data_IF_730767093742
#
_entry.id   IF_730767093742
#
_cell.length_a   1.000
_cell.length_b   1.000
_cell.length_c   1.000
_cell.angle_alpha   90.00
_cell.angle_beta   90.00
_cell.angle_gamma   90.00
#
_symmetry.space_group_name_H-M   'P 1'
#
loop_
_entity.id
_entity.type
_entity.pdbx_description
1 polymer ?
#
# COMPACT_ATOMS: atom_id res chain seq x y z
N UNK A 1 -6.91 -18.30 1.55
CA UNK A 1 -8.51 -17.90 1.69
C UNK A 1 -8.73 -17.07 2.14
N UNK A 2 -8.91 -16.68 2.93
CA UNK A 2 -9.31 -15.00 3.73
C UNK A 2 -9.49 -13.90 2.45
N UNK A 3 -8.35 -13.45 1.87
CA UNK A 3 -8.30 -12.00 0.76
C UNK A 3 -8.75 -12.96 -0.25
N UNK A 4 -8.98 -13.86 -1.04
CA UNK A 4 -9.78 -14.49 -2.12
C UNK A 4 -11.42 -14.22 -1.79
N UNK A 5 -11.59 -14.65 -0.30
CA UNK A 5 -13.36 -14.82 -0.22
C UNK A 5 -13.83 -13.59 -0.10
N UNK A 6 -12.61 -12.30 0.42
CA UNK A 6 -13.52 -11.07 0.48
C UNK A 6 -12.99 -10.20 -0.82
N UNK A 7 -12.45 -10.92 -2.01
CA UNK A 7 -12.33 -10.33 -3.67
C UNK A 7 -13.56 -11.11 -4.40
N UNK A 8 -13.98 -11.97 -4.16
CA UNK A 8 -15.07 -12.41 -5.02
C UNK A 8 -16.04 -11.57 -5.17
N UNK A 9 -16.58 -11.17 -4.32
CA UNK A 9 -18.37 -10.33 -4.22
C UNK A 9 -17.45 -8.88 -4.55
N UNK A 10 -16.55 -8.60 -4.60
CA UNK A 10 -16.27 -7.55 -5.53
C UNK A 10 -15.72 -7.58 -6.61
N UNK A 11 -15.25 -8.47 -7.31
CA UNK A 11 -15.27 -9.26 -8.83
C UNK A 11 -16.74 -8.95 -9.30
N UNK A 12 -17.44 -9.59 -8.65
CA UNK A 12 -18.65 -9.95 -8.91
C UNK A 12 -19.68 -8.15 -8.77
N UNK A 13 -19.85 -7.58 -8.24
CA UNK A 13 -19.95 -6.41 -8.12
C UNK A 13 -19.53 -4.92 -9.38
N UNK A 14 -18.18 -5.63 -9.27
CA UNK A 14 -17.44 -4.76 -10.42
C UNK A 14 -18.01 -5.14 -11.88
N UNK A 15 -18.56 -5.89 -12.05
CA UNK A 15 -18.82 -6.91 -13.39
C UNK A 15 -20.39 -5.71 -14.11
N UNK A 16 -20.94 -5.64 -12.54
CA UNK A 16 -22.17 -4.87 -12.41
C UNK A 16 -22.80 -3.48 -12.52
N UNK A 17 -21.37 -2.99 -11.63
CA UNK A 17 -21.10 -1.68 -11.09
C UNK A 17 -21.74 -0.58 -11.90
N UNK A 18 -22.02 -0.41 -13.45
CA UNK A 18 -22.25 0.58 -14.52
C UNK A 18 -24.17 0.62 -14.51
N UNK A 19 -24.50 -0.79 -14.34
CA UNK A 19 -26.22 -1.14 -14.32
C UNK A 19 -26.29 -0.68 -12.84
N UNK A 20 -26.07 -0.45 -12.04
CA UNK A 20 -26.70 0.31 -10.52
C UNK A 20 -26.68 1.23 -10.65
N UNK A 21 -27.85 1.94 -9.62
CA UNK A 21 -28.31 3.00 -9.84
C UNK A 21 -27.53 3.55 -8.18
N UNK A 22 -28.10 4.77 -8.76
CA UNK A 22 -27.10 5.99 -7.37
C UNK A 22 -27.30 5.15 -6.00
N UNK A 23 -28.50 4.85 -5.76
CA UNK A 23 -28.67 4.64 -4.12
C UNK A 23 -28.16 3.13 -3.83
N UNK A 24 -28.48 2.47 -5.01
CA UNK A 24 -28.00 0.75 -4.83
C UNK A 24 -26.03 1.00 -4.46
N UNK A 25 -25.49 1.27 -5.38
CA UNK A 25 -23.93 1.74 -5.36
C UNK A 25 -23.73 2.10 -3.94
N UNK A 26 -24.67 3.38 -3.40
CA UNK A 26 -24.40 4.06 -2.07
C UNK A 26 -24.36 2.58 -1.03
N UNK A 27 -25.30 1.93 -0.91
CA UNK A 27 -25.50 0.87 -0.45
C UNK A 27 -24.64 -0.42 -0.54
N UNK A 28 -24.11 -0.94 -1.90
CA UNK A 28 -22.63 -1.65 -2.04
C UNK A 28 -21.57 -1.28 -1.00
N UNK A 29 -21.21 0.25 -1.46
CA UNK A 29 -20.23 1.33 -1.11
C UNK A 29 -20.20 1.22 0.67
N UNK A 30 -20.94 1.24 1.03
CA UNK A 30 -21.63 1.01 2.81
C UNK A 30 -21.12 -0.46 3.35
N UNK A 31 -21.97 -1.35 2.63
CA UNK A 31 -21.88 -2.69 2.96
C UNK A 31 -20.15 -3.06 2.69
N UNK A 32 -19.49 -2.46 1.78
CA UNK A 32 -17.91 -2.81 1.79
C UNK A 32 -17.17 -2.32 2.63
N UNK A 33 -17.18 -1.16 2.88
CA UNK A 33 -16.74 -0.49 4.41
C UNK A 33 -17.03 -1.53 5.96
N UNK A 34 -18.16 -1.88 5.78
CA UNK A 34 -18.12 -2.65 7.04
C UNK A 34 -17.68 -4.04 7.03
N UNK A 35 -17.95 -4.56 6.05
CA UNK A 35 -17.48 -6.11 5.63
C UNK A 35 -15.95 -6.29 5.94
N UNK A 36 -15.44 -4.88 4.65
CA UNK A 36 -13.91 -5.26 4.75
C UNK A 36 -13.15 -5.15 6.38
N UNK A 37 -13.63 -3.89 7.05
CA UNK A 37 -13.44 -3.39 8.44
C UNK A 37 -14.02 -4.63 9.34
N UNK A 38 -14.90 -5.47 9.48
CA UNK A 38 -15.15 -6.38 10.61
C UNK A 38 -14.35 -7.69 10.01
N UNK A 39 -13.90 -7.78 8.47
CA UNK A 39 -13.00 -9.01 8.61
C UNK A 39 -11.42 -8.83 8.81
N UNK A 40 -11.27 -7.73 8.52
CA UNK A 40 -9.67 -7.38 8.58
C UNK A 40 -9.02 -7.13 10.18
N UNK A 41 -10.54 -6.42 10.45
CA UNK A 41 -10.61 -6.50 12.44
C UNK A 41 -10.10 -8.00 12.98
N UNK A 42 -10.75 -9.20 12.10
CA UNK A 42 -10.81 -10.43 12.80
C UNK A 42 -9.94 -10.86 12.21
N UNK A 43 -8.60 -10.35 11.68
CA UNK A 43 -7.70 -11.38 10.90
C UNK A 43 -6.73 -10.67 12.22
N UNK A 44 -6.53 -9.52 12.44
CA UNK A 44 -5.50 -8.88 13.18
C UNK A 44 -4.75 -9.63 14.17
N UNK A 45 -5.23 -10.79 15.19
CA UNK A 45 -4.63 -10.96 15.70
C UNK A 45 -2.96 -11.74 15.22
N UNK A 46 -3.29 -12.11 13.81
CA UNK A 46 -2.05 -12.65 13.42
C UNK A 46 -1.30 -11.94 12.43
N UNK A 47 -0.86 -10.53 12.55
CA UNK A 47 -0.10 -9.41 12.01
C UNK A 47 1.23 -9.34 12.91
N UNK A 48 2.46 -9.26 12.02
CA UNK A 48 3.64 -9.10 13.27
C UNK A 48 3.87 -7.93 13.44
N UNK A 49 3.27 -6.94 12.66
CA UNK A 49 3.08 -5.30 13.16
C UNK A 49 2.97 -5.21 14.36
N UNK A 50 1.43 -5.39 14.58
CA UNK A 50 0.72 -5.14 15.71
C UNK A 50 1.06 -6.17 16.74
N UNK A 51 2.06 -6.86 16.98
CA UNK A 51 2.48 -7.66 18.02
C UNK A 51 3.49 -6.75 18.28
N UNK A 52 4.83 -6.37 17.48
CA UNK A 52 5.42 -5.17 18.34
C UNK A 52 5.18 -4.01 18.14
N UNK A 53 3.67 -3.61 17.99
CA UNK A 53 2.69 -2.52 18.34
C UNK A 53 2.28 -2.44 19.65
N UNK A 54 1.82 -3.32 20.29
CA UNK A 54 1.22 -4.11 21.60
C UNK A 54 2.50 -4.03 22.41
N UNK A 55 3.65 -4.77 22.56
CA UNK A 55 4.63 -4.82 23.23
C UNK A 55 4.95 -3.43 23.80
N UNK A 56 4.75 -2.11 22.65
CA UNK A 56 5.63 -1.56 23.09
C UNK A 56 4.09 -0.29 23.69
N UNK A 57 3.25 -0.71 23.54
CA UNK A 57 1.61 -0.61 23.68
C UNK A 57 1.55 -0.42 25.19
N UNK A 58 2.09 -1.17 25.67
CA UNK A 58 2.16 -1.28 26.97
C UNK A 58 3.53 -1.60 27.88
N UNK A 59 4.21 -1.46 27.27
CA UNK A 59 5.56 -1.48 27.63
C UNK A 59 5.90 0.09 28.22
N UNK A 60 5.50 0.82 27.20
CA UNK A 60 5.18 2.74 27.50
C UNK A 60 7.11 2.86 26.98
N UNK A 61 7.73 2.08 26.55
CA UNK A 61 9.30 2.25 26.33
C UNK A 61 9.73 2.45 25.47
N UNK A 62 8.44 2.54 24.51
CA UNK A 62 9.06 2.36 22.76
C UNK A 62 8.45 4.06 21.89
N UNK A 63 7.84 4.94 22.75
CA UNK A 63 7.00 5.44 21.60
C UNK A 63 8.65 6.68 20.72
N UNK A 64 9.74 6.40 21.13
CA UNK A 64 10.79 7.00 20.42
C UNK A 64 10.84 6.23 18.65
N UNK A 65 10.18 4.49 18.23
CA UNK A 65 10.04 4.43 17.33
C UNK A 65 9.31 4.54 16.69
N UNK A 66 7.73 5.12 16.92
CA UNK A 66 6.69 5.20 16.17
C UNK A 66 7.03 6.56 15.12
N UNK A 67 6.28 6.67 14.05
CA UNK A 67 6.18 7.92 12.99
C UNK A 67 4.75 8.76 13.96
N UNK A 68 5.42 9.90 14.41
CA UNK A 68 4.40 10.76 15.32
C UNK A 68 2.83 10.94 14.68
N UNK A 69 2.93 11.00 12.95
CA UNK A 69 1.04 11.12 12.97
C UNK A 69 0.79 10.05 13.04
N UNK A 70 1.08 8.98 13.05
CA UNK A 70 0.58 7.65 13.03
C UNK A 70 -0.06 7.30 14.79
N UNK A 71 1.48 7.72 15.52
CA UNK A 71 1.05 7.50 16.74
C UNK A 71 -0.48 8.60 17.18
N UNK A 72 -0.55 9.80 17.12
CA UNK A 72 -1.17 10.55 17.44
C UNK A 72 -2.45 10.36 16.86
N UNK A 73 -2.92 9.50 16.00
CA UNK A 73 -4.01 8.84 14.95
C UNK A 73 -4.59 7.80 15.54
N UNK A 74 -3.91 6.85 16.26
CA UNK A 74 -4.13 6.00 16.48
C UNK A 74 -4.14 6.06 18.45
N UNK A 75 -3.62 6.87 19.30
CA UNK A 75 -4.15 7.24 20.46
C UNK A 75 -5.40 8.33 20.48
N UNK A 76 -5.82 8.70 18.96
CA UNK A 76 -7.24 9.12 19.25
C UNK A 76 -8.44 8.27 18.81
N UNK A 77 -8.26 7.46 18.01
CA UNK A 77 -8.84 5.96 18.01
C UNK A 77 -9.02 5.28 19.24
N UNK A 78 -8.04 5.05 20.04
CA UNK A 78 -7.97 4.18 21.66
C UNK A 78 -8.89 5.62 22.54
N UNK A 79 -8.86 6.29 22.61
CA UNK A 79 -9.11 7.79 23.79
C UNK A 79 -10.75 7.38 23.43
N UNK A 80 -11.37 7.26 21.56
CA UNK A 80 -12.51 7.16 21.10
C UNK A 80 -13.68 5.78 21.28
N UNK A 81 -12.28 4.83 21.63
CA UNK A 81 -12.66 3.49 21.70
C UNK A 81 -12.77 3.41 23.55
N UNK A 82 -12.43 3.92 23.98
CA UNK A 82 -12.47 3.93 25.99
C UNK A 82 -11.61 3.07 26.25
N UNK A 83 -10.14 2.84 25.73
CA UNK A 83 -9.26 2.05 25.56
C UNK A 83 -8.90 0.55 24.96
N UNK A 84 -10.14 0.31 24.43
CA UNK A 84 -10.52 -0.98 24.01
C UNK A 84 -9.88 -1.20 22.73
N UNK A 85 -9.00 -2.37 22.60
CA UNK A 85 -7.71 -1.91 21.09
C UNK A 85 -8.38 -2.42 20.17
N UNK A 86 -9.26 -3.89 20.41
CA UNK A 86 -10.09 -4.06 19.56
C UNK A 86 -11.33 -3.65 18.72
N UNK A 87 -11.85 -2.67 19.46
CA UNK A 87 -13.05 -1.49 18.72
C UNK A 87 -11.53 -0.52 18.30
N UNK A 88 -10.95 0.16 18.66
CA UNK A 88 -9.76 1.22 18.09
C UNK A 88 -9.44 0.69 16.98
N UNK A 89 -8.87 -0.46 16.13
CA UNK A 89 -8.97 -1.21 15.33
C UNK A 89 -9.47 -1.06 14.41
N UNK A 90 -11.00 -1.64 14.46
CA UNK A 90 -12.34 -1.95 14.08
C UNK A 90 -12.22 -0.49 13.83
N UNK A 91 -12.24 0.99 13.87
CA UNK A 91 -12.63 2.30 13.81
C UNK A 91 -11.05 2.66 13.02
N UNK A 92 -10.28 2.13 13.33
CA UNK A 92 -9.09 2.51 12.02
C UNK A 92 -9.17 2.19 10.87
N UNK A 93 -9.90 1.07 10.55
CA UNK A 93 -10.22 0.33 9.18
C UNK A 93 -11.50 0.67 8.81
N UNK A 94 -12.31 1.04 9.60
CA UNK A 94 -13.51 1.81 9.31
C UNK A 94 -13.35 3.47 8.23
N UNK A 95 -12.38 4.30 9.27
CA UNK A 95 -11.67 5.39 8.71
C UNK A 95 -11.30 5.28 7.71
N UNK A 96 -10.24 4.01 7.42
CA UNK A 96 -9.03 4.12 6.56
C UNK A 96 -10.01 3.60 4.68
N UNK A 97 -11.02 2.16 5.40
CA UNK A 97 -11.89 1.84 4.23
C UNK A 97 -12.63 2.89 3.57
N UNK A 98 -13.32 4.19 4.49
CA UNK A 98 -14.40 4.86 4.18
C UNK A 98 -13.69 5.89 3.10
N UNK A 99 -12.67 6.18 3.65
CA UNK A 99 -11.46 7.02 3.04
C UNK A 99 -11.06 6.87 1.99
N UNK A 100 -10.08 5.52 1.91
CA UNK A 100 -10.24 5.24 0.09
C UNK A 100 -11.35 5.27 -0.37
N UNK A 101 -12.97 4.78 -0.46
CA UNK A 101 -13.78 4.56 -0.79
C UNK A 101 -14.23 5.38 -0.88
N UNK A 102 -14.31 6.91 -0.55
CA UNK A 102 -15.07 7.75 -0.71
C UNK A 102 -14.39 9.23 -1.71
N UNK A 103 -12.78 8.73 -1.57
CA UNK A 103 -11.95 9.24 -2.43
C UNK A 103 -12.07 8.79 -4.00
N UNK A 104 -12.40 7.53 -4.00
CA UNK A 104 -12.04 6.67 -5.31
C UNK A 104 -13.48 7.11 -5.96
N UNK A 105 -14.65 6.92 -5.29
CA UNK A 105 -15.86 7.52 -5.92
C UNK A 105 -16.00 8.59 -6.17
N UNK A 106 -15.28 10.00 -5.87
CA UNK A 106 -15.43 11.15 -5.87
C UNK A 106 -15.04 11.05 -8.12
N UNK A 107 -14.59 10.33 -8.77
CA UNK A 107 -14.75 10.13 -10.05
C UNK A 107 -15.64 9.25 -10.43
N UNK A 108 -16.92 9.72 -10.98
CA UNK A 108 -17.90 8.48 -11.80
C UNK A 108 -18.11 7.81 -12.48
N UNK A 109 -16.65 7.75 -13.71
CA UNK A 109 -16.56 6.14 -14.11
C UNK A 109 -15.77 5.77 -13.15
N UNK A 110 -15.22 5.85 -11.93
CA UNK A 110 -14.52 4.78 -11.31
C UNK A 110 -15.70 3.62 -10.84
N UNK A 111 -14.96 2.33 -11.21
CA UNK A 111 -15.02 0.87 -10.75
C UNK A 111 -14.96 0.72 -9.60
N UNK A 112 -15.10 1.51 -8.31
CA UNK A 112 -15.14 1.57 -7.01
C UNK A 112 -15.33 0.04 -6.43
N UNK A 113 -15.45 -0.90 -7.12
CA UNK A 113 -15.35 -2.49 -6.04
C UNK A 113 -14.54 -2.92 -7.05
N UNK A 114 -14.08 -2.61 -8.58
CA UNK A 114 -12.58 -3.35 -9.01
C UNK A 114 -11.51 -2.53 -8.79
N UNK A 115 -11.37 -1.35 -8.12
CA UNK A 115 -10.49 -0.65 -7.31
C UNK A 115 -10.08 -1.21 -6.46
N UNK A 116 -11.33 -1.97 -5.41
CA UNK A 116 -10.84 -2.79 -4.19
C UNK A 116 -10.73 -4.25 -4.07
N UNK A 117 -10.95 -4.67 -5.40
CA UNK A 117 -10.46 -6.08 -5.73
C UNK A 117 -9.33 -5.94 -5.89
N UNK A 118 -8.45 -5.16 -7.07
CA UNK A 118 -7.26 -5.25 -7.05
C UNK A 118 -6.31 -4.18 -6.17
N UNK A 119 -6.98 -3.43 -5.17
CA UNK A 119 -6.34 -3.34 -3.60
C UNK A 119 -6.11 -4.59 -2.95
N UNK A 120 -6.84 -5.30 -2.88
CA UNK A 120 -7.24 -6.12 -1.78
C UNK A 120 -6.17 -7.71 -2.24
N UNK A 121 -6.37 -7.86 -3.75
CA UNK A 121 -5.30 -8.83 -4.02
C UNK A 121 -4.14 -8.89 -4.23
N UNK A 122 -3.61 -7.84 -4.02
CA UNK A 122 -2.45 -7.39 -4.23
C UNK A 122 -1.46 -6.84 -2.68
N UNK A 123 -2.51 -5.94 -2.24
CA UNK A 123 -2.10 -5.37 -1.07
C UNK A 123 -2.96 -6.09 0.91
N UNK A 124 -3.82 -6.53 0.05
CA UNK A 124 -4.41 -7.58 1.38
C UNK A 124 -3.49 -7.70 2.88
N UNK A 125 -2.47 -9.22 2.38
CA UNK A 125 -1.65 -9.68 3.31
C UNK A 125 -0.18 -8.45 3.53
N UNK A 126 -0.10 -8.00 2.67
CA UNK A 126 1.37 -7.45 2.41
C UNK A 126 0.87 -5.94 3.09
N UNK A 127 0.35 -5.02 2.55
CA UNK A 127 0.12 -3.56 3.40
C UNK A 127 -1.04 -3.94 4.41
N UNK A 128 -2.31 -4.58 4.02
CA UNK A 128 -2.92 -4.02 4.72
C UNK A 128 -3.45 -5.05 6.12
N UNK A 129 -2.91 -6.03 6.16
CA UNK A 129 -2.66 -6.57 7.38
C UNK A 129 -1.77 -6.24 8.39
N UNK A 130 0.11 -6.16 7.33
CA UNK A 130 1.18 -6.02 7.78
C UNK A 130 1.88 -4.54 8.13
N UNK A 131 1.22 -3.52 7.12
CA UNK A 131 1.78 -2.47 7.18
C UNK A 131 0.94 -1.27 7.46
N UNK A 132 0.40 -1.27 8.74
CA UNK A 132 -0.73 -0.40 9.05
C UNK A 132 -0.55 1.18 8.59
N UNK A 133 1.08 1.77 9.16
CA UNK A 133 1.21 3.38 8.98
C UNK A 133 1.31 3.37 7.51
N UNK A 134 2.00 2.43 6.77
CA UNK A 134 2.05 2.63 5.58
C UNK A 134 0.78 2.92 4.94
N UNK A 135 0.07 2.01 5.08
CA UNK A 135 -1.63 1.69 4.40
C UNK A 135 -2.10 2.88 4.56
N UNK A 136 -2.32 3.44 6.24
CA UNK A 136 -2.79 5.02 6.47
C UNK A 136 -2.44 6.08 5.30
N UNK A 137 -1.08 6.02 5.27
CA UNK A 137 -0.16 7.11 4.33
C UNK A 137 -0.37 6.84 2.63
N UNK A 138 -0.28 5.96 2.85
CA UNK A 138 -0.83 5.67 1.14
C UNK A 138 -2.14 6.03 1.12
N UNK A 139 -2.83 5.69 1.47
CA UNK A 139 -4.58 6.53 1.60
C UNK A 139 -4.50 7.69 1.71
N UNK A 140 -3.52 8.44 2.43
CA UNK A 140 -3.27 10.24 2.66
C UNK A 140 -3.27 10.37 0.99
N UNK A 141 -1.86 10.04 0.37
CA UNK A 141 -1.19 10.57 -0.41
C UNK A 141 -2.46 10.14 -1.86
N UNK A 142 -3.43 9.11 -1.36
CA UNK A 142 -4.17 8.95 -2.66
C UNK A 142 -5.18 9.91 -2.39
N UNK A 143 -5.60 10.64 -1.69
CA UNK A 143 -6.41 11.82 -0.66
C UNK A 143 -5.92 12.79 -1.90
N UNK A 144 -4.19 13.22 -1.71
CA UNK A 144 -3.48 14.41 -2.75
C UNK A 144 -3.22 13.90 -3.63
N UNK A 145 -3.44 13.20 -4.14
CA UNK A 145 -3.32 12.77 -6.07
C UNK A 145 -4.77 13.53 -6.60
N UNK A 146 -6.08 12.66 -5.80
CA UNK A 146 -7.46 13.39 -5.58
C UNK A 146 -7.41 14.67 -5.55
N UNK A 147 -7.23 15.50 -4.74
CA UNK A 147 -7.10 17.06 -4.57
C UNK A 147 -6.07 17.88 -5.54
N UNK A 148 -5.04 17.34 -6.10
CA UNK A 148 -4.16 17.73 -7.22
C UNK A 148 -5.11 17.59 -8.19
N UNK A 149 -5.30 16.40 -8.83
CA UNK A 149 -6.42 16.44 -10.11
C UNK A 149 -7.35 17.56 -10.21
N UNK A 150 -7.88 17.38 -8.68
CA UNK A 150 -9.26 18.44 -8.72
C UNK A 150 -8.66 20.34 -8.59
N UNK A 151 -7.59 20.64 -9.02
CA UNK A 151 -6.87 21.63 -8.97
C UNK A 151 -6.22 22.48 -7.38
N UNK A 152 -6.60 21.37 -6.21
CA UNK A 152 -6.37 21.97 -5.11
C UNK A 152 -5.04 21.27 -4.66
N UNK A 153 -4.04 22.35 -5.64
CA UNK A 153 -2.37 21.91 -5.29
C UNK A 153 -2.23 22.38 -4.00
N UNK A 154 -2.72 23.34 -2.85
CA UNK A 154 -2.33 23.84 -1.23
C UNK A 154 -2.81 22.36 -0.65
N UNK A 155 -4.04 22.24 -0.56
CA UNK A 155 -4.64 21.21 -0.40
C UNK A 155 -3.63 19.88 -0.14
N UNK A 156 -3.37 19.57 -1.85
CA UNK A 156 -2.81 17.84 -1.92
C UNK A 156 -1.17 18.06 -0.85
N UNK A 157 -0.45 19.29 -1.02
CA UNK A 157 0.61 19.61 -0.22
C UNK A 157 0.52 18.87 0.95
N UNK A 158 -0.58 19.74 1.57
CA UNK A 158 -0.90 18.98 3.26
C UNK A 158 -0.67 18.22 3.44
N UNK A 159 -1.95 17.35 2.41
CA UNK A 159 -1.78 15.40 2.75
C UNK A 159 -0.46 15.03 2.57
N UNK A 160 0.39 15.06 1.53
CA UNK A 160 1.34 14.67 1.17
C UNK A 160 2.49 14.79 2.49
N UNK A 161 2.10 16.56 3.17
CA UNK A 161 2.99 16.51 4.97
C UNK A 161 2.67 15.72 5.81
N UNK A 162 1.24 15.46 5.60
CA UNK A 162 0.24 14.35 6.93
C UNK A 162 1.00 12.93 6.85
N UNK A 163 1.12 12.24 5.49
CA UNK A 163 1.31 11.66 5.63
C UNK A 163 2.73 11.04 5.48
N UNK A 164 3.79 11.75 5.24
CA UNK A 164 4.98 11.67 6.03
C UNK A 164 5.24 11.66 7.35
N UNK A 165 4.57 12.59 8.22
CA UNK A 165 4.55 12.28 9.74
C UNK A 165 3.74 11.11 9.92
N UNK A 166 2.67 10.59 9.28
CA UNK A 166 2.63 8.95 9.48
C UNK A 166 3.26 7.50 8.86
N UNK A 167 4.15 7.83 7.72
CA UNK A 167 5.11 7.33 7.43
C UNK A 167 6.05 7.58 6.33
N UNK A 168 7.66 7.53 7.00
CA UNK A 168 8.42 8.11 6.31
C UNK A 168 8.66 8.01 4.75
N UNK A 169 8.48 6.65 4.40
CA UNK A 169 8.79 6.86 2.86
C UNK A 169 7.96 7.63 2.14
N UNK A 170 6.75 8.06 2.76
CA UNK A 170 5.80 9.37 1.68
C UNK A 170 6.66 10.44 1.32
N UNK A 171 7.86 10.52 1.90
CA UNK A 171 9.13 11.49 0.85
C UNK A 171 9.06 11.55 -0.64
N UNK A 172 8.64 10.03 -0.90
CA UNK A 172 9.16 10.13 -2.14
C UNK A 172 7.65 10.37 -3.09
N UNK A 173 6.69 10.60 -2.30
CA UNK A 173 5.82 11.05 -2.80
C UNK A 173 5.79 12.66 -3.35
N UNK A 174 6.64 13.60 -2.30
CA UNK A 174 6.67 14.56 -2.27
C UNK A 174 7.22 15.09 -3.70
N UNK A 175 8.56 14.23 -3.77
CA UNK A 175 9.18 14.32 -4.69
C UNK A 175 8.77 13.86 -5.91
N UNK A 176 7.75 13.05 -6.64
CA UNK A 176 6.99 12.89 -7.53
C UNK A 176 6.17 13.52 -7.56
N UNK A 177 5.64 14.45 -6.36
CA UNK A 177 4.71 15.69 -6.72
C UNK A 177 5.32 17.27 -7.48
N UNK A 178 6.88 17.42 -6.76
CA UNK A 178 7.25 18.95 -7.23
C UNK A 178 7.26 17.94 -8.67
N UNK A 179 8.32 17.29 -9.01
CA UNK A 179 8.65 16.84 -10.35
C UNK A 179 7.35 16.55 -11.49
N UNK A 180 6.28 16.52 -11.48
CA UNK A 180 4.77 16.01 -12.01
C UNK A 180 5.03 17.18 -12.24
N UNK A 181 5.08 18.64 -11.80
CA UNK A 181 4.92 20.20 -12.25
C UNK A 181 5.50 20.62 -13.27
N UNK A 182 6.68 19.45 -13.48
CA UNK A 182 7.59 20.17 -14.50
C UNK A 182 7.00 20.13 -16.02
N UNK A 183 7.13 21.57 -16.66
CA UNK A 183 6.14 21.79 -17.64
C UNK A 183 6.98 21.06 -18.66
N UNK A 184 8.43 20.89 -19.06
CA UNK A 184 8.91 20.25 -20.07
C UNK A 184 9.09 18.67 -19.83
N UNK A 185 8.46 17.93 -21.17
CA UNK A 185 8.09 16.55 -20.84
C UNK A 185 9.38 15.54 -21.10
N UNK A 186 10.24 16.31 -21.64
CA UNK A 186 11.85 15.93 -21.81
C UNK A 186 12.73 15.88 -20.22
N UNK A 187 12.47 17.00 -19.61
CA UNK A 187 13.04 17.73 -18.32
C UNK A 187 12.57 16.28 -17.54
N UNK A 188 11.00 16.14 -17.12
CA UNK A 188 10.39 15.43 -16.53
C UNK A 188 10.94 14.20 -16.74
N UNK A 189 11.16 13.65 -17.97
CA UNK A 189 11.39 12.08 -17.71
C UNK A 189 12.60 11.86 -17.56
N UNK A 190 14.06 13.01 -17.95
CA UNK A 190 15.09 12.58 -17.42
C UNK A 190 15.84 12.99 -16.26
N UNK A 191 15.05 14.12 -15.37
CA UNK A 191 15.14 14.01 -14.27
C UNK A 191 14.70 12.96 -13.28
N UNK A 192 13.41 12.39 -13.63
CA UNK A 192 13.11 10.62 -12.96
C UNK A 192 13.64 9.76 -13.28
N UNK A 193 14.09 9.59 -14.49
CA UNK A 193 15.93 8.52 -14.64
C UNK A 193 16.38 8.94 -13.64
N UNK A 194 17.36 10.46 -13.52
CA UNK A 194 18.29 10.70 -12.95
C UNK A 194 17.77 10.31 -11.81
N UNK A 195 17.28 10.27 -11.11
CA UNK A 195 16.41 10.44 -9.88
C UNK A 195 16.26 8.89 -9.08
N UNK A 196 16.42 8.47 -10.04
CA UNK A 196 16.13 6.54 -9.96
C UNK A 196 17.37 6.38 -10.08
N UNK A 197 18.10 6.30 -10.67
CA UNK A 197 19.20 6.04 -11.03
C UNK A 197 20.00 6.45 -9.63
N UNK A 198 20.21 8.09 -8.75
CA UNK A 198 20.48 8.17 -8.22
C UNK A 198 20.33 7.64 -6.63
N UNK A 199 19.13 7.78 -6.73
CA UNK A 199 19.19 7.17 -5.76
C UNK A 199 19.09 5.49 -5.37
N UNK A 200 19.23 4.66 -6.48
CA UNK A 200 20.03 3.27 -6.61
C UNK A 200 21.82 3.76 -5.86
N UNK A 201 22.11 4.42 -6.68
CA UNK A 201 23.47 5.08 -6.09
C UNK A 201 23.80 5.30 -4.46
N UNK A 202 22.83 5.94 -4.07
CA UNK A 202 22.68 6.20 -2.76
C UNK A 202 22.90 4.91 -1.72
N UNK A 203 21.78 4.40 -2.38
CA UNK A 203 21.17 2.65 -1.50
C UNK A 203 22.25 1.40 -1.79
N UNK A 204 23.43 1.81 -2.69
CA UNK A 204 24.15 0.65 -3.08
C UNK A 204 25.63 1.08 -2.44
N UNK A 205 26.03 2.26 -2.33
CA UNK A 205 27.20 3.09 -2.13
C UNK A 205 27.60 3.31 -0.46
N UNK A 206 28.40 2.25 -0.16
CA UNK A 206 28.84 2.13 1.61
C UNK A 206 29.11 3.51 1.74
N UNK A 207 29.83 4.18 0.71
CA UNK A 207 30.62 5.13 1.38
C UNK A 207 29.47 6.95 1.40
N UNK A 208 28.48 6.27 0.80
CA UNK A 208 27.68 7.46 0.71
C UNK A 208 26.15 6.92 1.48
N UNK A 209 26.13 5.76 1.85
CA UNK A 209 25.47 5.18 3.36
C UNK A 209 26.52 5.86 4.49
N UNK A 210 27.28 5.85 4.72
CA UNK A 210 28.35 6.02 5.92
C UNK A 210 28.18 7.37 6.42
N UNK A 211 28.57 8.03 5.22
CA UNK A 211 28.30 9.92 5.18
C UNK A 211 27.11 10.02 5.38
N UNK A 212 25.80 9.42 5.14
CA UNK A 212 24.42 9.69 5.23
C UNK A 212 24.06 9.46 6.77
N UNK A 213 24.86 8.16 7.54
CA UNK A 213 25.05 8.03 8.60
C UNK A 213 25.12 9.03 10.24
N UNK A 214 26.35 9.90 9.34
CA UNK A 214 27.14 10.78 10.09
C UNK A 214 26.15 12.17 9.97
N UNK A 215 25.80 12.11 8.92
CA UNK A 215 24.72 13.70 8.37
C UNK A 215 23.11 13.46 8.74
N UNK A 216 22.35 12.51 9.07
CA UNK A 216 21.46 12.48 8.61
C UNK A 216 20.84 11.00 9.83
N UNK A 217 21.74 10.61 10.96
CA UNK A 217 21.49 9.13 11.36
C UNK A 217 20.02 8.81 11.57
N UNK A 218 19.05 9.34 11.97
CA UNK A 218 17.83 8.69 11.98
C UNK A 218 17.38 7.84 10.64
N UNK A 219 17.43 8.47 9.55
CA UNK A 219 17.27 7.66 8.15
C UNK A 219 18.45 6.64 7.67
N UNK A 220 19.60 7.29 7.51
CA UNK A 220 20.69 6.32 7.32
C UNK A 220 20.81 5.26 8.17
N UNK A 221 20.68 5.16 9.25
CA UNK A 221 21.47 3.93 10.43
C UNK A 221 20.13 2.77 9.55
N UNK A 222 19.00 3.14 9.64
CA UNK A 222 17.65 2.09 8.98
C UNK A 222 18.27 1.87 7.80
N UNK A 223 18.67 2.31 6.58
CA UNK A 223 19.22 2.29 5.07
C UNK A 223 20.56 1.18 5.51
N UNK A 224 21.04 1.41 6.38
CA UNK A 224 22.49 0.22 6.70
C UNK A 224 21.96 -1.09 6.91
N UNK A 225 20.99 -1.11 8.41
CA UNK A 225 20.65 -2.06 8.57
C UNK A 225 20.03 -3.07 7.66
N UNK A 226 18.85 -2.20 6.86
CA UNK A 226 18.60 -3.01 5.92
C UNK A 226 19.19 -3.33 4.57
N UNK A 227 20.10 -2.92 4.58
CA UNK A 227 21.45 -3.65 3.55
C UNK A 227 22.07 -4.88 4.30
N UNK A 228 22.23 -4.58 5.61
CA UNK A 228 23.01 -6.12 6.13
C UNK A 228 21.86 -6.81 6.16
N UNK A 229 20.60 -6.77 6.24
CA UNK A 229 19.85 -7.99 6.02
C UNK A 229 19.45 -8.23 4.94
N UNK A 230 19.54 -7.94 3.87
CA UNK A 230 19.13 -7.89 2.45
C UNK A 230 19.67 -7.89 1.28
N UNK A 231 20.19 -9.36 0.56
CA UNK A 231 21.29 -9.44 -0.15
C UNK A 231 20.08 -8.69 -0.92
N UNK A 232 21.11 -7.74 -1.60
CA UNK A 232 21.35 -7.00 -3.41
C UNK A 232 21.31 -7.90 -4.31
N UNK A 233 20.23 -9.07 -5.00
CA UNK A 233 20.67 -9.67 -6.05
C UNK A 233 19.76 -8.85 -6.94
N UNK A 234 20.38 -8.37 -8.18
CA UNK A 234 19.41 -8.71 -9.59
C UNK A 234 18.59 -9.43 -9.84
N UNK A 235 17.15 -10.14 -9.35
CA UNK A 235 16.25 -11.01 -10.12
C UNK A 235 14.97 -10.75 -10.97
N UNK A 236 15.31 -11.13 -12.29
CA UNK A 236 14.62 -10.83 -13.34
C UNK A 236 13.17 -11.71 -12.52
N UNK A 237 12.29 -11.08 -12.42
CA UNK A 237 11.06 -11.43 -11.87
C UNK A 237 9.81 -10.84 -12.86
N UNK A 238 8.68 -11.43 -12.54
CA UNK A 238 7.06 -10.76 -12.91
C UNK A 238 7.10 -9.43 -12.37
N UNK A 239 7.77 -9.01 -11.48
CA UNK A 239 7.65 -7.73 -10.33
C UNK A 239 8.85 -6.69 -11.64
N UNK A 240 9.79 -7.14 -12.24
CA UNK A 240 10.74 -6.59 -13.25
C UNK A 240 10.13 -6.47 -14.63
N UNK A 241 9.27 -7.48 -15.01
CA UNK A 241 8.40 -7.54 -16.57
C UNK A 241 7.67 -6.04 -16.38
N UNK A 242 6.75 -6.24 -15.18
CA UNK A 242 5.97 -4.92 -14.82
C UNK A 242 6.48 -3.55 -15.28
N UNK A 243 7.75 -3.32 -14.33
CA UNK A 243 8.26 -1.90 -14.28
C UNK A 243 8.93 -1.92 -15.71
N UNK A 244 9.61 -2.52 -16.20
CA UNK A 244 10.19 -2.10 -17.62
C UNK A 244 8.33 -2.30 -18.56
N UNK A 245 7.38 -3.26 -18.20
CA UNK A 245 6.48 -2.56 -19.83
C UNK A 245 5.85 -1.70 -19.21
N UNK A 246 5.45 -1.35 -18.17
CA UNK A 246 4.50 0.41 -17.95
C UNK A 246 5.90 1.23 -18.30
N UNK A 247 7.27 1.03 -18.24
CA UNK A 247 8.44 2.27 -18.39
C UNK A 247 8.12 2.17 -19.82
N UNK A 248 8.07 1.10 -21.02
CA UNK A 248 8.87 1.21 -21.97
C UNK A 248 7.31 1.19 -22.55
N UNK A 249 6.24 0.97 -22.02
CA UNK A 249 4.62 1.63 -22.42
C UNK A 249 4.52 3.49 -22.40
N UNK A 250 4.88 3.76 -21.52
CA UNK A 250 4.80 5.29 -21.49
C UNK A 250 5.95 5.85 -22.23
N UNK A 251 7.19 5.30 -22.59
CA UNK A 251 8.04 5.80 -23.46
C UNK A 251 7.42 5.54 -24.71
N UNK A 252 7.12 4.71 -25.02
CA UNK A 252 6.58 4.86 -26.57
C UNK A 252 5.09 5.45 -26.70
N UNK A 253 4.27 5.66 -25.37
CA UNK A 253 3.25 6.78 -25.81
C UNK A 253 3.49 8.12 -25.05
N UNK A 254 4.35 8.32 -25.13
CA UNK A 254 5.26 9.77 -23.95
C UNK A 254 4.42 11.26 -24.55
N UNK A 255 3.45 11.06 -25.59
CA UNK A 255 2.74 12.05 -25.87
C UNK A 255 1.71 12.19 -24.34
N UNK A 256 1.30 10.97 -23.95
CA UNK A 256 0.48 11.55 -23.03
C UNK A 256 1.63 11.86 -21.16
N UNK A 257 2.44 12.33 -21.21
CA UNK A 257 3.56 12.42 -20.48
C UNK A 257 3.18 14.44 -20.59
N UNK A 258 3.05 14.98 -21.39
CA UNK A 258 3.24 16.32 -22.40
C UNK A 258 1.98 16.83 -21.47
N UNK A 259 2.23 18.15 -21.22
CA UNK A 259 1.58 19.67 -20.84
C UNK A 259 0.74 19.88 -21.62
N UNK A 260 0.56 19.56 -23.23
CA UNK A 260 -0.03 20.24 -24.34
C UNK A 260 -1.65 20.56 -23.89
N UNK A 261 -1.98 19.79 -22.83
CA UNK A 261 -3.58 19.70 -22.22
C UNK A 261 -3.77 19.59 -20.60
N UNK A 262 -3.39 20.30 -19.82
CA UNK A 262 -2.82 20.79 -18.59
C UNK A 262 -4.34 19.92 -18.05
N UNK A 263 -4.18 18.70 -17.70
CA UNK A 263 -5.74 17.97 -17.44
C UNK A 263 -5.23 17.02 -16.34
N UNK A 264 -6.28 17.00 -15.54
CA UNK A 264 -6.07 15.64 -14.29
C UNK A 264 -5.24 14.70 -14.76
N UNK A 265 -5.73 14.37 -15.90
CA UNK A 265 -5.06 12.77 -16.78
C UNK A 265 -2.93 13.13 -16.50
N UNK A 266 -3.01 13.82 -17.15
CA UNK A 266 -1.44 13.89 -17.37
C UNK A 266 -1.25 14.09 -16.21
N UNK A 267 -1.12 14.70 -15.15
CA UNK A 267 -0.38 14.36 -13.79
C UNK A 267 -0.74 12.94 -13.06
N UNK A 268 -1.58 12.07 -13.27
CA UNK A 268 -1.99 10.73 -12.90
C UNK A 268 -1.17 9.96 -13.86
N UNK A 269 -0.79 10.14 -14.93
CA UNK A 269 0.70 9.34 -16.02
C UNK A 269 1.44 9.56 -16.01
N UNK A 270 1.86 10.47 -15.23
CA UNK A 270 3.15 11.16 -14.81
C UNK A 270 3.56 10.70 -13.34
N UNK A 271 2.51 10.37 -12.64
CA UNK A 271 2.96 9.81 -11.00
C UNK A 271 3.21 8.17 -11.40
N UNK A 272 2.23 7.80 -12.17
CA UNK A 272 2.43 6.13 -12.52
C UNK A 272 3.50 5.84 -13.30
N UNK A 273 3.95 6.99 -14.47
CA UNK A 273 5.46 6.83 -15.01
C UNK A 273 6.34 6.70 -13.67
N UNK A 274 6.70 7.80 -12.54
CA UNK A 274 7.57 8.13 -11.68
C UNK A 274 7.91 6.29 -11.26
N UNK A 275 6.55 6.08 -10.78
CA UNK A 275 5.98 4.95 -9.85
C UNK A 275 6.49 3.12 -10.43
N UNK A 276 6.76 3.31 -12.32
CA UNK A 276 7.11 2.57 -13.02
C UNK A 276 9.01 2.63 -12.46
N UNK A 277 9.17 3.91 -12.18
CA UNK A 277 10.91 3.98 -12.29
C UNK A 277 11.43 3.64 -10.46
N UNK A 278 10.60 3.72 -9.89
CA UNK A 278 10.87 3.62 -8.37
C UNK A 278 10.40 1.80 -8.53
N UNK A 279 9.73 1.41 -8.98
CA UNK A 279 9.23 0.12 -9.40
C UNK A 279 10.57 -0.93 -9.81
N UNK A 280 11.24 -0.30 -10.48
CA UNK A 280 11.86 -1.21 -11.32
C UNK A 280 13.57 -1.14 -10.58
N UNK A 281 13.82 0.23 -9.64
CA UNK A 281 14.57 0.36 -8.40
C UNK A 281 14.43 -0.56 -7.19
N UNK A 282 12.70 -0.44 -7.16
CA UNK A 282 12.37 -1.74 -5.90
C UNK A 282 12.68 -3.30 -6.07
N UNK A 283 12.85 -3.56 -7.42
CA UNK A 283 13.13 -5.23 -8.03
C UNK A 283 14.57 -5.41 -7.72
N UNK A 284 15.36 -4.22 -7.35
CA UNK A 284 16.80 -4.63 -6.87
C UNK A 284 17.07 -4.42 -5.90
N UNK A 285 16.34 -3.78 -5.34
CA UNK A 285 16.00 -3.09 -3.56
C UNK A 285 14.92 -3.44 -3.06
N UNK A 286 15.21 -4.79 -2.19
CA UNK A 286 13.98 -5.45 -1.68
C UNK A 286 13.19 -4.39 -0.33
N UNK A 287 13.87 -3.69 -0.02
CA UNK A 287 13.15 -2.19 1.08
C UNK A 287 12.68 -0.99 0.30
N UNK A 288 12.90 -0.86 -0.40
CA UNK A 288 12.52 0.07 -1.93
C UNK A 288 10.93 -0.29 -2.42
N UNK A 289 11.12 -1.57 -2.24
CA UNK A 289 9.73 -2.34 -2.81
C UNK A 289 8.21 -1.56 -1.75
N UNK A 290 8.70 -0.81 -0.51
CA UNK A 290 7.78 -0.12 0.08
C UNK A 290 7.17 1.09 -0.57
N UNK A 291 8.24 1.85 -1.01
CA UNK A 291 8.04 2.76 -2.00
C UNK A 291 6.95 2.44 -2.86
N UNK A 292 6.86 1.46 -3.43
CA UNK A 292 6.39 1.59 -4.96
C UNK A 292 4.50 1.37 -4.56
N UNK A 293 3.99 1.17 -2.90
CA UNK A 293 2.90 1.02 -2.31
C UNK A 293 1.90 2.53 -2.99
N UNK A 294 2.29 3.41 -2.78
CA UNK A 294 1.78 4.33 -3.38
C UNK A 294 1.30 4.41 -5.08
N UNK A 295 2.27 4.01 -5.43
CA UNK A 295 2.17 4.37 -7.57
C UNK A 295 1.38 3.19 -8.08
N UNK A 296 1.40 1.79 -6.94
CA UNK A 296 0.82 1.28 -7.39
C UNK A 296 -1.27 1.14 -7.30
N UNK A 297 -1.78 1.92 -6.12
CA UNK A 297 -2.76 2.48 -6.09
C UNK A 297 -3.17 3.60 -7.08
N UNK A 298 -2.29 4.10 -6.94
CA UNK A 298 -2.29 4.75 -8.76
C UNK A 298 -3.05 4.15 -9.62
N UNK A 299 -2.01 3.35 -10.18
CA UNK A 299 -2.15 2.14 -11.60
C UNK A 299 -3.84 1.47 -11.22
N UNK A 300 -3.91 1.36 -10.13
CA UNK A 300 -4.84 0.59 -9.75
C UNK A 300 -6.53 1.64 -10.08
N UNK A 301 -6.17 2.59 -9.62
CA UNK A 301 -7.30 3.77 -9.53
C UNK A 301 -7.20 3.80 -11.17
N UNK A 302 -6.47 4.03 -11.60
CA UNK A 302 -6.02 4.44 -13.53
C UNK A 302 -6.81 3.29 -13.98
N UNK A 303 -6.71 1.99 -13.98
CA UNK A 303 -7.25 1.10 -14.56
C UNK A 303 -9.02 1.03 -13.93
N UNK A 304 -9.29 1.14 -12.86
CA UNK A 304 -10.60 1.09 -12.12
C UNK A 304 -11.45 2.40 -13.15
N UNK A 305 -11.05 3.36 -13.67
CA UNK A 305 -11.35 4.35 -13.52
C UNK A 305 -11.85 4.54 -15.51
N UNK A 306 -10.68 3.78 -16.19
CA UNK A 306 -10.81 4.11 -17.69
C UNK A 306 -10.59 2.79 -18.20
N UNK A 307 -10.27 1.34 -18.09
CA UNK A 307 -10.23 0.30 -18.35
C UNK A 307 -10.80 -0.67 -18.04
N UNK A 308 -11.63 -0.99 -16.69
CA UNK A 308 -12.29 -1.83 -16.01
C UNK A 308 -13.07 -2.24 -17.04
N UNK A 309 -13.86 -3.43 -17.25
CA UNK A 309 -14.85 -3.64 -17.66
C UNK A 309 -16.31 -3.15 -17.05
N UNK A 310 -17.44 -2.86 -18.43
CA UNK A 310 -18.31 -1.91 -18.22
C UNK A 310 -19.09 -3.14 -18.76
N UNK A 311 -20.47 -3.22 -17.96
CA UNK A 311 -21.25 -3.83 -18.56
C UNK A 311 -21.10 -5.77 -19.10
N UNK A 312 -20.15 -6.05 -18.23
CA UNK A 312 -19.75 -7.26 -19.03
C UNK A 312 -18.67 -7.28 -20.02
N UNK A 313 -18.70 -6.18 -20.97
CA UNK A 313 -18.23 -5.96 -22.13
C UNK A 313 -16.62 -5.53 -21.94
N UNK A 314 -15.32 -5.99 -22.34
CA UNK A 314 -14.04 -5.79 -21.96
C UNK A 314 -13.63 -5.21 -23.30
N UNK A 315 -13.22 -3.84 -23.82
CA UNK A 315 -13.04 -3.67 -24.90
C UNK A 315 -11.30 -4.08 -25.08
N UNK A 316 -11.33 -4.45 -26.78
CA UNK A 316 -10.17 -4.87 -27.40
C UNK A 316 -8.65 -4.65 -27.42
N UNK A 317 -8.68 -3.64 -26.89
CA UNK A 317 -7.51 -2.07 -26.97
C UNK A 317 -7.20 -2.30 -25.22
N UNK A 318 -7.99 -2.84 -24.28
CA UNK A 318 -7.81 -2.88 -22.69
C UNK A 318 -7.38 -4.09 -22.51
N UNK A 319 -7.81 -5.45 -23.08
CA UNK A 319 -7.20 -6.60 -23.05
C UNK A 319 -6.19 -6.99 -22.47
N UNK A 320 -5.25 -6.64 -23.36
CA UNK A 320 -3.40 -6.94 -23.18
C UNK A 320 -3.38 -6.27 -21.51
N UNK A 321 -3.65 -5.07 -21.37
CA UNK A 321 -3.66 -4.67 -19.83
C UNK A 321 -4.04 -5.12 -18.90
N UNK A 322 -5.39 -5.71 -19.14
CA UNK A 322 -5.73 -5.97 -17.88
C UNK A 322 -5.24 -7.66 -17.81
N UNK A 323 -5.28 -8.17 -18.72
CA UNK A 323 -4.33 -9.55 -18.69
C UNK A 323 -2.85 -9.41 -18.08
N UNK A 324 -2.46 -8.81 -18.52
CA UNK A 324 -0.86 -8.46 -17.99
C UNK A 324 -1.09 -7.97 -16.53
N UNK A 325 -1.83 -7.43 -16.28
CA UNK A 325 -2.43 -6.80 -14.72
C UNK A 325 -2.89 -7.92 -13.83
N UNK A 326 -3.41 -8.75 -14.22
CA UNK A 326 -4.03 -9.80 -13.72
C UNK A 326 -3.24 -11.08 -12.86
N UNK A 327 -1.60 -10.95 -14.26
CA UNK A 327 -0.76 -11.64 -14.05
C UNK A 327 0.18 -11.52 -13.01
N UNK A 328 0.16 -10.15 -12.78
CA UNK A 328 1.30 -9.73 -12.15
C UNK A 328 0.87 -9.35 -10.58
N UNK A 329 -0.58 -9.27 -10.27
CA UNK A 329 -1.17 -9.10 -9.05
C UNK A 329 -1.46 -10.53 -8.91
N UNK A 330 -1.78 -11.85 -9.47
CA UNK A 330 -1.55 -13.03 -9.01
C UNK A 330 -0.36 -13.75 -9.04
N UNK A 331 0.84 -13.35 -9.50
CA UNK A 331 2.02 -13.57 -8.83
C UNK A 331 2.64 -13.16 -7.73
N UNK A 332 2.34 -11.88 -7.25
CA UNK A 332 2.61 -11.18 -6.44
C UNK A 332 1.75 -11.89 -4.90
N UNK A 333 0.77 -11.95 -5.33
CA UNK A 333 -0.48 -12.99 -4.03
C UNK A 333 0.37 -14.32 -4.09
N UNK A 334 0.68 -14.68 -5.24
CA UNK A 334 1.04 -16.87 -4.89
C UNK A 334 2.53 -16.47 -4.43
N UNK A 335 3.28 -15.69 -4.34
CA UNK A 335 4.26 -14.82 -3.65
C UNK A 335 4.80 -15.02 -2.24
N UNK A 336 3.61 -14.16 -1.97
CA UNK A 336 3.58 -14.56 -0.91
C UNK A 336 3.54 -15.19 0.54
N UNK A 337 2.55 -16.32 -0.26
CA UNK A 337 2.51 -17.80 0.44
C UNK A 337 3.58 -18.70 -0.14
N UNK A 338 4.43 -18.10 -0.98
CA UNK A 338 5.83 -18.96 -1.33
C UNK A 338 7.06 -18.87 -0.54
N UNK A 339 6.76 -17.47 0.31
CA UNK A 339 8.07 -16.96 1.38
C UNK A 339 7.81 -17.89 2.71
N UNK A 340 8.52 -18.41 3.23
CA UNK A 340 8.49 -18.85 4.73
C UNK A 340 8.66 -18.31 5.34
N UNK A 341 9.52 -16.80 5.40
CA UNK A 341 9.62 -16.25 6.00
C UNK A 341 8.14 -14.84 6.68
N UNK A 342 7.22 -15.32 5.69
CA UNK A 342 5.67 -14.87 5.92
C UNK A 342 5.35 -15.19 7.22
N UNK A 343 5.06 -13.90 7.89
CA UNK A 343 4.22 -13.72 9.31
C UNK A 343 3.08 -14.48 9.18
N UNK A 344 2.08 -14.51 8.63
CA UNK A 344 0.75 -15.09 7.95
C UNK A 344 0.75 -16.46 7.63
N UNK A 345 0.82 -17.41 7.47
CA UNK A 345 0.88 -18.72 6.93
C UNK A 345 -0.41 -19.11 6.63
N UNK A 346 -0.78 -19.41 5.55
CA UNK A 346 -1.99 -20.18 5.22
C UNK A 346 -3.17 -21.08 5.63
N UNK A 347 -2.22 -21.81 7.05
CA UNK A 347 -2.81 -22.42 7.91
C UNK A 347 -3.33 -21.80 9.33
N UNK A 348 -2.86 -20.73 9.41
CA UNK A 348 -3.12 -19.61 10.33
C UNK A 348 -4.21 -18.22 10.35
N UNK A 349 -4.91 -18.91 8.70
CA UNK A 349 -6.03 -18.04 8.23
C UNK A 349 -7.44 -18.20 8.79
N UNK A 350 -7.20 -18.50 9.86
CA UNK A 350 -8.49 -18.74 10.93
C UNK A 350 -9.26 -16.87 11.21
N UNK A 351 -10.65 -16.70 11.03
CA UNK A 351 -11.14 -15.62 11.89
C UNK A 351 -11.14 -15.87 12.94
N UNK A 352 -10.70 -15.22 13.66
CA UNK A 352 -10.98 -14.76 15.53
C UNK A 352 -12.24 -13.57 15.79
N UNK A 353 -13.33 -13.63 15.77
CA UNK A 353 -14.37 -12.97 16.49
C UNK A 353 -14.34 -12.94 17.95
N UNK A 354 -13.44 -13.55 18.56
CA UNK A 354 -12.84 -13.05 19.84
C UNK A 354 -12.50 -11.72 20.66
N UNK A 355 -12.13 -11.14 19.74
CA UNK A 355 -10.98 -9.58 20.18
C UNK A 355 -12.65 -8.60 19.95
N UNK A 356 -13.43 -9.11 19.31
CA UNK A 356 -14.55 -7.99 19.47
C UNK A 356 -15.51 -7.90 20.77
N UNK A 357 -15.52 -8.96 21.26
CA UNK A 357 -16.98 -9.42 22.82
C UNK A 357 -16.06 -9.30 23.78
N UNK A 358 -15.05 -9.72 24.38
CA UNK A 358 -14.65 -9.82 25.38
C UNK A 358 -13.42 -9.08 25.47
N UNK A 359 -13.92 -7.94 26.51
CA UNK A 359 -12.73 -7.15 27.42
C UNK A 359 -11.79 -7.35 28.10
N UNK A 360 -11.77 -8.78 28.93
CA UNK A 360 -10.82 -9.68 29.42
C UNK A 360 -9.99 -10.10 28.57
N UNK A 361 -9.58 -10.13 27.28
CA UNK A 361 -8.51 -11.15 26.86
C UNK A 361 -7.33 -10.30 27.69
N UNK A 362 -6.86 -11.18 28.07
CA UNK A 362 -5.20 -10.95 28.35
C UNK A 362 -4.68 -11.41 26.94
N UNK A 363 -4.21 -10.19 26.31
CA UNK A 363 -3.70 -9.76 24.89
C UNK A 363 -2.28 -10.12 24.97
N UNK A 364 -1.43 -10.01 26.31
CA UNK A 364 -0.51 -10.63 26.61
C UNK A 364 -0.20 -11.51 26.13
N UNK A 365 -0.46 -12.78 27.37
CA UNK A 365 -0.38 -14.12 26.90
C UNK A 365 -0.95 -14.57 25.53
N UNK A 366 -1.66 -14.10 24.66
CA UNK A 366 -1.99 -14.05 23.45
C UNK A 366 -0.62 -13.83 22.26
N UNK A 367 -0.28 -13.11 22.87
CA UNK A 367 1.16 -12.30 22.02
C UNK A 367 2.02 -12.89 22.53
N UNK A 368 2.61 -13.45 24.00
CA UNK A 368 3.44 -14.28 24.11
C UNK A 368 3.35 -15.44 23.60
N UNK A 369 2.09 -15.75 23.24
CA UNK A 369 1.98 -17.70 22.52
C UNK A 369 2.19 -17.34 21.12
N UNK A 370 2.08 -16.37 20.21
CA UNK A 370 2.11 -16.16 18.85
C UNK A 370 3.61 -16.00 18.89
N UNK A 371 4.34 -14.86 19.71
CA UNK A 371 5.45 -14.74 19.30
C UNK A 371 6.75 -16.00 19.75
N UNK A 372 6.65 -16.20 20.70
CA UNK A 372 7.42 -17.92 20.93
C UNK A 372 7.56 -18.58 20.17
N UNK A 373 6.06 -19.25 20.35
CA UNK A 373 5.68 -20.17 19.31
C UNK A 373 6.01 -20.03 17.32
N UNK A 374 6.02 -18.51 16.99
CA UNK A 374 6.58 -18.31 15.54
C UNK A 374 8.41 -18.34 16.07
N UNK A 375 8.74 -18.01 17.41
CA UNK A 375 10.05 -18.15 17.20
C UNK A 375 10.66 -19.87 17.42
N UNK A 376 10.07 -20.20 17.90
CA UNK A 376 10.13 -21.70 18.10
C UNK A 376 10.37 -22.49 16.77
N UNK A 377 8.93 -21.86 15.79
CA UNK A 377 9.31 -22.59 13.95
C UNK A 377 10.61 -22.11 13.28
N UNK A 378 10.54 -20.64 13.81
CA UNK A 378 12.10 -20.50 13.06
C UNK A 378 13.37 -20.54 13.25
N UNK A 379 13.45 -21.08 14.70
CA UNK A 379 14.36 -21.63 15.46
C UNK A 379 14.78 -23.04 15.53
N UNK A 380 14.04 -23.83 14.58
CA UNK A 380 14.19 -24.84 14.45
C UNK A 380 13.97 -26.37 15.49
N UNK A 381 13.75 -25.48 17.09
CA UNK A 381 13.63 -26.33 18.17
C UNK A 381 12.54 -27.05 17.92
N UNK A 382 11.78 -27.05 16.63
CA UNK A 382 10.24 -27.95 16.49
C UNK A 382 10.79 -29.26 16.42
N UNK A 383 11.79 -29.96 16.77
CA UNK A 383 12.13 -30.90 16.05
C UNK A 383 12.07 -31.95 17.44
N UNK A 384 10.79 -31.92 18.02
CA UNK A 384 11.08 -33.07 18.98
C UNK A 384 9.64 -33.53 19.91
N UNK A 385 8.64 -33.69 19.01
CA UNK A 385 8.00 -35.30 19.57
C UNK A 385 6.85 -35.53 18.63
#
# INVERSE_FOLDING_TARGET
MFVIMQCLPLLFFSLLWFFFGRTVRNTILFLCILTLSIAYTSFYLNGEDWANYYVNFYTHNGSSWFEPGFWLFYSFLRLVAFGNFGIATLLFYIVTFSSLILVANKNKNCNVPAFLFFILLFFGNTLILEQLRQFIAVIIVFCALQSKMQGKSLKAYIYVAISIICHASAVIALLSFVLADVKSKKTFILSTLLLSIGLSFVFVNDTVISLGVQLIPAVFTKIQVYKEFAVMNFHVGPSIILAMTLLGYYLLSSYKLSYSYASEATFLQRQIFFGGAVFFIGAYIPFMSRLTSYYIVFLFYDVACNHAPRYFKLYKKDVALLTFLFLFISSNFASYYKNDIAPVKFSQLTLNFVPFVSGNIDYNKRIFDIYYKNAEILSGSGKGK
#
